data_IF_784423957284
#
_entry.id   IF_784423957284
#
_cell.length_a   1.000
_cell.length_b   1.000
_cell.length_c   1.000
_cell.angle_alpha   90.00
_cell.angle_beta   90.00
_cell.angle_gamma   90.00
#
_symmetry.space_group_name_H-M   'P 1'
#
loop_
_entity.id
_entity.type
_entity.pdbx_description
1 polymer ?
#
# COMPACT_ATOMS: atom_id res chain seq x y z
N UNK A 1 26.66 7.82 10.07
CA UNK A 1 25.24 6.71 9.51
C UNK A 1 25.60 5.78 10.59
N UNK A 2 24.10 5.78 11.52
CA UNK A 2 23.79 4.39 12.24
C UNK A 2 23.93 2.95 11.77
N UNK A 3 24.69 2.31 12.19
CA UNK A 3 24.89 0.86 11.78
C UNK A 3 23.83 0.06 11.70
N UNK A 4 23.02 0.17 12.13
CA UNK A 4 21.43 -0.67 12.42
C UNK A 4 20.63 0.12 11.37
N UNK A 5 20.96 1.19 11.13
CA UNK A 5 19.96 2.57 9.65
C UNK A 5 20.65 1.33 8.62
N UNK A 6 21.69 1.36 8.21
CA UNK A 6 22.43 0.97 7.09
C UNK A 6 21.96 -0.44 7.05
N UNK A 7 21.99 -1.45 8.12
CA UNK A 7 21.60 -2.70 7.24
C UNK A 7 19.88 -2.48 7.29
N UNK A 8 18.99 -1.97 7.91
CA UNK A 8 18.13 -2.19 7.27
C UNK A 8 17.61 -1.64 5.99
N UNK A 9 18.64 -0.86 5.82
CA UNK A 9 18.40 -0.01 4.27
C UNK A 9 18.39 -0.97 3.49
N UNK A 10 19.67 -1.59 3.79
CA UNK A 10 20.09 -2.88 2.54
C UNK A 10 18.87 -3.93 2.25
N UNK A 11 17.93 -4.36 3.84
CA UNK A 11 17.10 -5.27 3.56
C UNK A 11 16.07 -4.82 2.91
N UNK A 12 15.72 -3.63 2.87
CA UNK A 12 14.99 -3.21 2.26
C UNK A 12 15.46 -2.88 0.61
N UNK A 13 16.64 -2.56 0.46
CA UNK A 13 16.61 -3.02 -0.86
C UNK A 13 16.64 -4.05 -1.35
N UNK A 14 16.91 -5.40 -1.15
CA UNK A 14 17.00 -6.48 -1.49
C UNK A 14 15.50 -6.41 -1.09
N UNK A 15 14.51 -6.41 -0.34
CA UNK A 15 12.95 -6.53 -0.38
C UNK A 15 12.39 -6.11 -1.63
N UNK A 16 12.99 -5.13 -1.82
CA UNK A 16 12.23 -3.99 -3.26
C UNK A 16 12.77 -4.76 -4.99
N UNK A 17 14.21 -5.23 -4.85
CA UNK A 17 15.10 -6.01 -5.42
C UNK A 17 13.75 -7.38 -5.64
N UNK A 18 13.51 -7.73 -4.91
CA UNK A 18 12.67 -9.43 -4.93
C UNK A 18 10.97 -9.09 -5.28
N UNK A 19 10.53 -8.05 -4.77
CA UNK A 19 8.96 -7.72 -4.88
C UNK A 19 8.65 -6.65 -6.42
N UNK A 20 9.81 -5.13 -6.72
CA UNK A 20 9.42 -4.77 -7.29
C UNK A 20 8.87 -3.63 -6.49
N UNK A 21 8.65 -3.39 -5.48
CA UNK A 21 8.51 -2.18 -4.58
C UNK A 21 8.60 -2.17 -3.16
N UNK A 22 8.24 -1.19 -2.52
CA UNK A 22 8.97 -0.57 -0.82
C UNK A 22 7.74 -1.21 -0.41
N UNK A 23 6.50 -1.10 -0.79
CA UNK A 23 5.09 -1.81 0.20
C UNK A 23 5.13 -2.69 1.15
N UNK A 24 6.86 -2.87 2.00
CA UNK A 24 6.60 -3.77 3.39
C UNK A 24 5.22 -4.19 3.84
N UNK A 25 4.76 -5.23 4.17
CA UNK A 25 4.00 -5.57 5.21
C UNK A 25 4.57 -5.64 6.18
N UNK A 26 3.57 -4.83 7.33
CA UNK A 26 3.85 -4.93 8.59
C UNK A 26 4.45 -5.77 9.49
N UNK A 27 4.44 -7.27 9.17
CA UNK A 27 4.86 -8.20 9.70
C UNK A 27 5.85 -8.90 8.96
N UNK A 28 6.72 -8.32 7.65
CA UNK A 28 7.74 -8.81 7.28
C UNK A 28 8.87 -9.21 8.07
N UNK A 29 8.94 -10.20 7.82
CA UNK A 29 10.77 -10.84 8.53
C UNK A 29 11.54 -11.21 7.52
N UNK A 30 12.84 -10.40 7.36
CA UNK A 30 13.69 -11.38 6.31
C UNK A 30 14.19 -12.91 6.76
N UNK A 31 14.75 -13.52 5.77
CA UNK A 31 15.43 -14.62 6.11
C UNK A 31 16.37 -15.18 7.13
N UNK A 32 16.75 -14.14 7.43
CA UNK A 32 18.37 -13.95 8.57
C UNK A 32 17.34 -13.14 9.91
N UNK A 33 15.89 -12.88 10.23
CA UNK A 33 15.10 -12.85 11.51
C UNK A 33 15.73 -11.51 10.98
N UNK A 34 15.90 -10.20 10.68
CA UNK A 34 15.80 -8.86 10.44
C UNK A 34 14.07 -8.55 10.43
N UNK A 35 13.53 -7.77 11.48
CA UNK A 35 11.96 -7.16 11.06
C UNK A 35 12.08 -6.18 10.59
N UNK A 36 11.92 -6.54 9.01
CA UNK A 36 12.20 -5.07 8.23
C UNK A 36 10.72 -4.41 8.49
N UNK A 37 9.63 -5.26 8.19
CA UNK A 37 8.24 -4.77 8.89
C UNK A 37 8.00 -3.70 9.60
N UNK A 38 8.83 -3.90 11.08
CA UNK A 38 8.63 -2.63 12.04
C UNK A 38 9.73 -1.94 12.12
N UNK A 39 11.20 -2.15 11.17
CA UNK A 39 12.46 -1.17 10.78
C UNK A 39 11.03 -0.24 9.72
N UNK A 40 10.55 -0.15 9.08
CA UNK A 40 9.98 0.63 8.00
C UNK A 40 8.77 1.08 8.62
N UNK A 41 8.26 0.57 9.64
CA UNK A 41 6.62 1.15 10.53
C UNK A 41 7.34 2.49 11.15
N UNK A 42 8.78 2.23 11.94
CA UNK A 42 10.16 3.35 12.65
C UNK A 42 10.26 4.10 11.44
N UNK A 43 10.21 4.08 10.52
CA UNK A 43 10.92 5.02 9.61
C UNK A 43 9.97 5.83 9.24
N UNK A 44 8.65 5.17 9.21
CA UNK A 44 7.75 6.53 8.64
C UNK A 44 7.16 7.02 10.22
N UNK A 45 7.36 6.45 11.42
CA UNK A 45 7.12 7.19 12.72
C UNK A 45 7.93 8.54 12.87
N UNK A 46 9.27 8.46 12.38
CA UNK A 46 10.35 9.51 12.51
C UNK A 46 10.26 10.38 11.73
N UNK A 47 9.75 9.96 10.78
CA UNK A 47 9.68 11.11 9.28
C UNK A 47 10.38 12.46 9.57
N UNK A 48 9.53 13.11 10.86
CA UNK A 48 9.58 14.66 10.99
C UNK A 48 10.88 15.03 11.77
N UNK A 49 11.32 13.77 12.24
CA UNK A 49 12.70 14.19 12.88
C UNK A 49 13.95 13.86 12.10
N UNK A 50 14.11 13.02 11.02
CA UNK A 50 15.15 12.18 9.97
C UNK A 50 15.38 13.58 9.37
N UNK A 51 17.18 13.14 9.25
CA UNK A 51 17.70 13.84 8.47
C UNK A 51 17.51 13.76 6.56
N UNK A 52 17.88 14.93 6.08
CA UNK A 52 17.64 14.92 4.62
C UNK A 52 17.96 14.03 4.24
N UNK A 53 19.38 13.24 4.05
CA UNK A 53 19.61 12.10 3.58
C UNK A 53 19.11 10.44 3.67
N UNK A 54 19.04 10.48 4.73
CA UNK A 54 18.27 8.77 5.36
C UNK A 54 16.68 9.12 4.52
N UNK A 55 16.02 10.16 4.75
CA UNK A 55 14.49 10.18 4.11
C UNK A 55 14.83 10.37 2.37
N UNK A 56 15.79 10.97 1.98
CA UNK A 56 16.04 10.87 0.61
C UNK A 56 16.18 9.41 -0.35
N UNK A 57 16.88 8.63 0.58
CA UNK A 57 17.02 8.10 0.32
C UNK A 57 15.97 6.39 0.13
N UNK A 58 14.73 6.75 0.94
CA UNK A 58 13.65 6.32 1.51
C UNK A 58 12.50 6.54 0.51
N UNK A 59 12.44 7.67 -0.19
CA UNK A 59 12.15 8.41 -0.86
C UNK A 59 12.07 8.21 -2.78
N UNK A 60 13.79 7.53 -2.66
CA UNK A 60 14.32 6.91 -3.88
C UNK A 60 13.63 5.45 -4.06
N UNK A 61 13.10 5.09 -2.90
CA UNK A 61 11.81 3.50 -3.74
C UNK A 61 11.09 3.95 -4.72
N UNK A 62 10.53 3.03 -5.40
CA UNK A 62 9.91 3.00 -6.18
C UNK A 62 8.15 2.63 -5.20
N UNK A 63 7.43 3.18 -5.19
CA UNK A 63 6.19 2.72 -3.97
C UNK A 63 6.55 2.88 -1.92
N UNK A 64 7.30 3.43 -1.93
CA UNK A 64 7.62 3.74 -0.54
C UNK A 64 6.12 5.20 -0.24
N UNK A 65 5.67 5.04 0.49
CA UNK A 65 4.46 5.39 1.11
C UNK A 65 5.16 5.74 2.47
N UNK A 66 4.76 6.97 3.01
CA UNK A 66 5.31 7.60 4.33
C UNK A 66 4.14 7.84 5.42
N UNK A 67 3.24 7.88 4.85
CA UNK A 67 1.41 7.27 5.44
C UNK A 67 0.91 6.10 5.35
N UNK A 68 0.86 5.74 6.36
CA UNK A 68 0.36 4.21 6.49
C UNK A 68 -0.91 4.08 5.52
N UNK A 69 -1.87 4.95 6.07
CA UNK A 69 -3.17 5.35 6.13
C UNK A 69 -2.93 4.93 3.99
N UNK A 70 -2.06 6.18 3.44
CA UNK A 70 -1.93 6.14 1.87
C UNK A 70 -1.45 4.59 1.73
N UNK A 71 -0.84 3.86 2.46
CA UNK A 71 0.11 2.68 1.65
C UNK A 71 -1.21 1.86 1.86
N UNK A 72 -2.21 1.95 2.67
CA UNK A 72 -3.21 0.68 2.63
C UNK A 72 -4.35 1.11 1.62
N UNK A 73 -4.56 2.67 1.21
CA UNK A 73 -5.38 2.61 0.14
C UNK A 73 -4.42 2.18 -1.47
N UNK A 74 -3.47 2.71 -1.36
CA UNK A 74 -3.03 2.18 -2.80
C UNK A 74 -2.96 0.65 -3.19
N UNK A 75 -2.41 -0.12 -1.57
CA UNK A 75 -2.87 -1.46 -1.75
C UNK A 75 -3.84 -1.99 -2.13
N UNK A 76 -4.62 -1.67 -1.48
CA UNK A 76 -6.46 -2.19 -1.78
C UNK A 76 -7.02 -1.47 -3.38
N UNK A 77 -6.32 -0.55 -3.71
CA UNK A 77 -6.60 0.02 -5.18
C UNK A 77 -5.74 -0.76 -6.29
N UNK A 78 -4.75 -1.16 -6.08
CA UNK A 78 -4.10 -2.12 -6.84
C UNK A 78 -4.80 -3.61 -6.77
N UNK A 79 -4.95 -4.04 -5.93
CA UNK A 79 -5.63 -5.49 -6.02
C UNK A 79 -7.56 -4.82 -6.54
N UNK A 80 -8.27 -3.90 -6.61
CA UNK A 80 -8.99 -3.52 -7.43
C UNK A 80 -8.98 -3.45 -9.05
N UNK A 81 -7.83 -2.82 -9.09
CA UNK A 81 -6.93 -3.01 -10.44
C UNK A 81 -6.93 -4.29 -11.61
N UNK A 82 -6.36 -4.93 -9.93
CA UNK A 82 -6.05 -6.28 -10.95
C UNK A 82 -7.32 -7.18 -11.02
N UNK A 83 -8.26 -6.76 -10.48
CA UNK A 83 -9.86 -7.29 -10.31
C UNK A 83 -10.36 -6.70 -11.72
N UNK A 84 -10.32 -5.62 -11.67
CA UNK A 84 -10.98 -4.89 -12.97
C UNK A 84 -10.53 -5.65 -14.24
N UNK A 85 -9.06 -5.73 -14.15
CA UNK A 85 -8.26 -6.24 -15.02
C UNK A 85 -8.47 -8.23 -15.75
N UNK A 86 -9.01 -8.75 -14.43
CA UNK A 86 -9.35 -9.97 -14.61
C UNK A 86 -11.07 -10.24 -14.97
N UNK A 87 -12.00 -9.42 -14.42
CA UNK A 87 -13.19 -9.45 -14.45
C UNK A 87 -13.91 -8.79 -15.58
N UNK A 88 -13.39 -7.97 -15.93
CA UNK A 88 -13.23 -6.56 -16.59
C UNK A 88 -14.14 -5.65 -16.44
N UNK A 89 -14.51 -5.34 -15.10
CA UNK A 89 -15.30 -4.32 -14.34
C UNK A 89 -15.02 -4.26 -12.76
N UNK A 90 -15.19 -3.09 -12.24
CA UNK A 90 -15.22 -3.20 -11.27
C UNK A 90 -16.69 -3.40 -10.19
N UNK A 91 -16.96 -4.47 -10.65
CA UNK A 91 -18.24 -4.96 -9.72
C UNK A 91 -17.73 -5.89 -9.00
N UNK A 92 -17.41 -5.97 -7.57
CA UNK A 92 -16.71 -6.62 -7.24
C UNK A 92 -17.74 -7.65 -6.19
N UNK A 93 -17.92 -8.63 -6.28
CA UNK A 93 -18.86 -9.86 -5.71
C UNK A 93 -18.91 -9.64 -4.19
N UNK A 94 -19.94 -10.12 -3.49
CA UNK A 94 -20.56 -10.15 -1.72
C UNK A 94 -19.11 -10.62 -1.54
N UNK A 95 -18.08 -10.28 -0.18
CA UNK A 95 -17.57 -10.79 0.34
C UNK A 95 -16.57 -11.83 -0.44
N UNK A 96 -15.77 -10.89 -1.57
CA UNK A 96 -15.02 -11.18 -2.48
C UNK A 96 -13.67 -10.90 -1.67
N UNK A 97 -12.83 -12.21 -1.66
CA UNK A 97 -11.37 -12.29 -0.70
C UNK A 97 -10.52 -12.54 -1.85
N UNK A 98 -9.41 -11.58 -2.15
CA UNK A 98 -8.58 -12.12 -3.58
C UNK A 98 -8.00 -13.26 -3.10
N UNK A 99 -6.83 -13.93 -3.82
CA UNK A 99 -6.00 -15.12 -3.49
C UNK A 99 -5.07 -15.30 -2.47
N UNK A 100 -4.38 -13.95 -1.93
CA UNK A 100 -3.44 -13.53 -1.01
C UNK A 100 -4.31 -13.33 0.30
N UNK A 101 -5.38 -13.30 0.32
CA UNK A 101 -6.22 -12.83 1.06
C UNK A 101 -6.96 -11.61 1.36
N UNK A 102 -6.59 -10.71 0.88
CA UNK A 102 -7.23 -9.38 1.23
C UNK A 102 -8.70 -8.88 0.88
N UNK A 103 -9.70 -8.88 1.71
CA UNK A 103 -10.94 -8.59 1.57
C UNK A 103 -11.25 -7.10 0.78
N UNK A 104 -11.27 -7.23 -0.48
CA UNK A 104 -11.36 -6.62 -1.50
C UNK A 104 -13.05 -6.29 -1.18
N UNK A 105 -13.86 -6.68 -1.65
CA UNK A 105 -15.30 -6.30 -0.91
C UNK A 105 -15.68 -5.08 -0.07
N UNK A 106 -15.03 -5.39 0.78
CA UNK A 106 -15.10 -4.55 2.45
C UNK A 106 -14.39 -3.54 2.01
N UNK A 107 -13.17 -3.14 1.03
CA UNK A 107 -12.30 -2.13 1.16
C UNK A 107 -13.28 -1.83 -0.20
N UNK A 108 -14.06 -1.85 -1.11
CA UNK A 108 -14.57 -1.27 -2.34
C UNK A 108 -15.82 -0.64 -1.32
N UNK A 109 -16.34 -1.24 -0.31
CA UNK A 109 -17.25 -1.11 0.29
C UNK A 109 -17.26 0.34 0.98
N UNK A 110 -16.08 0.55 2.05
CA UNK A 110 -15.78 1.84 2.93
C UNK A 110 -15.14 2.55 1.54
N UNK A 111 -15.22 2.72 0.38
CA UNK A 111 -14.53 3.56 -0.76
C UNK A 111 -16.14 4.44 -1.02
N UNK A 112 -16.99 3.66 -1.33
CA UNK A 112 -18.32 4.14 -1.76
C UNK A 112 -18.61 4.68 -0.47
N UNK A 113 -18.96 4.49 0.52
CA UNK A 113 -19.19 5.00 2.19
C UNK A 113 -18.45 6.38 2.02
N UNK A 114 -17.04 6.15 2.03
CA UNK A 114 -16.27 7.33 2.44
C UNK A 114 -16.63 8.60 1.46
N UNK A 115 -17.42 8.50 0.18
CA UNK A 115 -16.99 9.29 -0.94
C UNK A 115 -17.46 10.41 -1.08
N UNK A 116 -18.00 11.40 0.01
CA UNK A 116 -17.72 12.77 0.31
C UNK A 116 -16.85 13.11 1.66
N UNK A 117 -16.05 12.64 1.97
CA UNK A 117 -15.00 13.34 2.63
C UNK A 117 -13.62 12.57 2.06
N UNK A 118 -13.81 11.53 0.86
CA UNK A 118 -12.58 11.21 0.15
C UNK A 118 -11.46 11.98 -0.63
N UNK A 119 -10.42 12.03 -0.87
CA UNK A 119 -9.53 13.18 -1.25
C UNK A 119 -10.29 12.92 -3.03
N UNK A 120 -9.92 14.15 -3.82
CA UNK A 120 -10.40 14.19 -5.21
C UNK A 120 -9.63 13.32 -6.13
N UNK A 121 -8.28 13.17 -5.60
CA UNK A 121 -7.14 12.47 -6.24
C UNK A 121 -7.83 10.87 -6.20
N UNK A 122 -7.94 9.99 -5.38
CA UNK A 122 -8.25 9.28 -5.04
C UNK A 122 -9.87 8.56 -5.71
N UNK A 123 -10.66 10.13 -5.50
CA UNK A 123 -11.91 9.63 -6.24
C UNK A 123 -12.13 9.55 -7.51
N UNK A 124 -10.77 10.61 -8.04
CA UNK A 124 -10.96 10.84 -9.30
C UNK A 124 -10.47 8.88 -10.06
N UNK A 125 -9.43 8.53 -9.51
CA UNK A 125 -8.71 7.50 -9.82
C UNK A 125 -10.11 5.83 -10.19
N UNK A 126 -10.74 6.22 -8.87
CA UNK A 126 -11.45 5.26 -8.60
C UNK A 126 -12.80 5.34 -10.09
N UNK A 127 -13.18 6.47 -9.91
CA UNK A 127 -14.22 7.19 -11.37
C UNK A 127 -13.42 6.95 -12.39
N UNK A 128 -12.53 6.46 -12.59
CA UNK A 128 -11.56 5.75 -13.82
C UNK A 128 -11.31 4.66 -14.30
N UNK A 129 -12.31 3.73 -13.36
CA UNK A 129 -12.11 2.31 -13.56
C UNK A 129 -13.27 1.59 -14.02
N UNK A 130 -13.51 0.67 -15.10
CA UNK A 130 -14.85 0.07 -15.89
C UNK A 130 -15.70 -0.25 -15.05
N UNK A 131 -16.67 0.15 -15.15
CA UNK A 131 -17.50 -0.31 -14.31
C UNK A 131 -17.73 -0.02 -12.61
N UNK A 132 -17.14 1.26 -12.75
CA UNK A 132 -17.02 1.63 -10.96
C UNK A 132 -18.65 2.40 -10.82
N UNK A 133 -19.00 2.13 -9.54
CA UNK A 133 -20.40 2.62 -9.21
C UNK A 133 -20.09 2.91 -7.69
N UNK A 134 -20.27 4.28 -7.33
CA UNK A 134 -20.62 4.82 -6.22
C UNK A 134 -22.09 4.25 -5.39
N UNK A 135 -22.98 3.39 -6.14
CA UNK A 135 -23.85 3.13 -5.14
C UNK A 135 -23.46 1.72 -4.71
N UNK A 136 -23.87 0.76 -3.48
CA UNK A 136 -23.73 0.02 -3.02
C UNK A 136 -24.86 -0.88 -3.19
N UNK A 137 -24.75 -1.87 -3.85
CA UNK A 137 -25.28 -3.20 -4.39
C UNK A 137 -25.91 -3.61 -2.82
N UNK A 138 -26.65 -3.87 -2.38
CA UNK A 138 -27.17 -3.97 -1.03
C UNK A 138 -27.62 -5.73 -1.64
#
# INVERSE_FOLDING_TARGET
MDTMWEEGFKHMEEFVRTTGNAKVPAVHVCADGFDLGRWAERQRAFRNSMDAEPKARLEAFKGWIWNIRDLVWEDGFEHLEEFVAADGDASVPYKHITPDGFDLWRWVERQRIARNTMDPVRKRRLEALIGWTWQVKR
#
